data_IF_848090562503
#
_entry.id   IF_848090562503
#
_cell.length_a   1.000
_cell.length_b   1.000
_cell.length_c   1.000
_cell.angle_alpha   90.00
_cell.angle_beta   90.00
_cell.angle_gamma   90.00
#
_symmetry.space_group_name_H-M   'P 1'
#
loop_
_entity.id
_entity.type
_entity.pdbx_description
1 polymer ?
#
# COMPACT_ATOMS: atom_id res chain seq x y z
N UNK A 1 -27.43 10.57 5.89
CA UNK A 1 -28.13 9.53 4.97
C UNK A 1 -27.77 8.41 5.77
N UNK A 2 -28.69 8.19 6.11
CA UNK A 2 -29.23 6.22 6.04
C UNK A 2 -29.32 5.76 5.21
N UNK A 3 -28.53 4.14 5.51
CA UNK A 3 -27.53 3.14 4.60
C UNK A 3 -28.56 1.83 3.74
N UNK A 4 -29.98 2.22 4.34
CA UNK A 4 -31.04 1.52 3.56
C UNK A 4 -30.82 0.73 2.59
N UNK A 5 -30.46 1.45 1.21
CA UNK A 5 -30.76 1.25 -0.50
C UNK A 5 -29.26 -0.24 -0.30
N UNK A 6 -28.28 0.11 0.06
CA UNK A 6 -26.88 -0.58 0.62
C UNK A 6 -27.05 -1.42 0.88
N UNK A 7 -27.67 -1.44 2.19
CA UNK A 7 -28.10 -3.06 2.94
C UNK A 7 -28.88 -4.28 1.97
N UNK A 8 -29.75 -3.30 1.29
CA UNK A 8 -30.70 -4.14 0.82
C UNK A 8 -29.61 -4.91 -0.41
N UNK A 9 -28.94 -4.00 -1.28
CA UNK A 9 -27.87 -4.78 -2.30
C UNK A 9 -26.92 -5.74 -1.51
N UNK A 10 -26.44 -5.17 -0.28
CA UNK A 10 -25.45 -5.97 0.63
C UNK A 10 -25.73 -7.74 0.85
N UNK A 11 -27.24 -7.44 1.43
CA UNK A 11 -28.14 -8.94 1.60
C UNK A 11 -28.64 -9.54 0.51
N UNK A 12 -28.68 -9.31 -0.72
CA UNK A 12 -28.85 -10.11 -2.46
C UNK A 12 -27.73 -10.23 -2.69
N UNK A 13 -26.30 -9.48 -2.48
CA UNK A 13 -25.12 -10.52 -2.86
C UNK A 13 -24.76 -11.51 -1.61
N UNK A 14 -24.87 -11.29 -0.37
CA UNK A 14 -24.34 -12.55 0.10
C UNK A 14 -25.67 -13.67 -0.06
N UNK A 15 -27.13 -13.75 -0.32
CA UNK A 15 -27.41 -14.81 -1.17
C UNK A 15 -27.00 -15.41 -2.66
N UNK A 16 -26.30 -14.58 -3.48
CA UNK A 16 -25.63 -14.75 -4.48
C UNK A 16 -24.70 -15.87 -4.01
N UNK A 17 -23.76 -14.21 -3.15
CA UNK A 17 -22.56 -15.77 -2.88
C UNK A 17 -22.62 -17.38 -2.27
N UNK A 18 -23.66 -17.25 -1.66
CA UNK A 18 -24.15 -18.34 -0.76
C UNK A 18 -24.38 -19.72 -1.76
N UNK A 19 -24.86 -19.06 -3.32
CA UNK A 19 -25.28 -20.12 -4.55
C UNK A 19 -23.93 -21.08 -4.92
N UNK A 20 -24.05 -21.97 -4.79
CA UNK A 20 -22.28 -23.09 -5.36
C UNK A 20 -22.50 -22.54 -7.20
N UNK A 21 -23.80 -22.53 -7.59
CA UNK A 21 -23.67 -22.11 -9.00
C UNK A 21 -23.37 -20.99 -9.84
N UNK A 22 -23.39 -19.78 -8.82
CA UNK A 22 -23.18 -18.78 -9.34
C UNK A 22 -21.71 -18.16 -8.54
N UNK A 23 -21.10 -18.88 -7.20
CA UNK A 23 -19.65 -19.11 -6.63
C UNK A 23 -18.96 -20.19 -6.07
N UNK A 24 -18.01 -20.77 -6.52
CA UNK A 24 -17.85 -21.89 -6.41
C UNK A 24 -17.82 -21.74 -4.75
N UNK A 25 -17.83 -23.30 -3.84
CA UNK A 25 -18.54 -22.89 -2.34
C UNK A 25 -17.69 -22.50 -1.56
N UNK A 26 -16.37 -23.12 -1.47
CA UNK A 26 -15.16 -22.74 -0.78
C UNK A 26 -14.31 -21.20 -0.62
N UNK A 27 -14.86 -20.70 -1.77
CA UNK A 27 -14.93 -19.40 -1.61
C UNK A 27 -15.87 -18.44 -1.32
N UNK A 28 -17.30 -19.40 -1.57
CA UNK A 28 -18.58 -18.51 -1.54
C UNK A 28 -18.81 -17.86 0.02
N UNK A 29 -18.25 -18.80 0.89
CA UNK A 29 -18.10 -18.76 2.42
C UNK A 29 -17.73 -17.93 2.70
N UNK A 30 -16.36 -17.72 2.58
CA UNK A 30 -15.62 -16.10 2.81
C UNK A 30 -16.15 -14.88 2.54
N UNK A 31 -16.61 -15.15 1.19
CA UNK A 31 -17.08 -13.94 0.91
C UNK A 31 -18.43 -13.29 1.29
N UNK A 32 -19.67 -14.27 1.52
CA UNK A 32 -20.69 -13.96 2.20
C UNK A 32 -19.97 -13.89 3.60
N UNK A 33 -19.10 -14.11 4.57
CA UNK A 33 -19.05 -13.44 6.03
C UNK A 33 -18.37 -12.74 5.96
N UNK A 34 -17.72 -11.94 4.70
CA UNK A 34 -17.04 -10.58 4.41
C UNK A 34 -18.68 -9.44 4.30
N UNK A 35 -19.08 -10.13 3.89
CA UNK A 35 -20.44 -9.60 3.22
C UNK A 35 -21.30 -9.28 4.86
N UNK A 36 -21.50 -10.24 5.62
CA UNK A 36 -22.28 -9.95 6.95
C UNK A 36 -21.60 -9.21 7.83
N UNK A 37 -20.41 -9.05 7.64
CA UNK A 37 -19.76 -8.10 8.56
C UNK A 37 -19.59 -7.20 7.97
N UNK A 38 -19.49 -6.39 6.44
CA UNK A 38 -19.64 -5.27 6.16
C UNK A 38 -20.98 -4.57 6.64
N UNK A 39 -22.18 -5.80 6.00
CA UNK A 39 -23.53 -4.92 6.37
C UNK A 39 -23.75 -4.65 7.49
N UNK A 40 -23.34 -5.22 9.09
CA UNK A 40 -23.40 -4.94 10.30
C UNK A 40 -22.46 -3.66 10.61
N UNK A 41 -21.53 -3.43 9.63
CA UNK A 41 -20.62 -2.26 10.12
C UNK A 41 -21.31 -1.13 9.00
N UNK A 42 -21.87 -1.35 8.06
CA UNK A 42 -23.07 0.09 7.53
C UNK A 42 -24.30 0.36 8.33
N UNK A 43 -24.54 -0.47 8.64
CA UNK A 43 -25.79 -0.54 9.58
C UNK A 43 -25.29 0.60 10.86
N UNK A 44 -24.26 0.53 11.25
CA UNK A 44 -23.96 1.95 12.61
C UNK A 44 -23.13 3.17 11.73
N UNK A 45 -23.03 3.15 10.29
CA UNK A 45 -22.56 4.34 9.80
C UNK A 45 -24.00 5.14 9.14
N UNK A 46 -23.75 6.43 10.02
CA UNK A 46 -24.47 7.40 9.10
C UNK A 46 -24.10 8.09 7.93
N UNK A 47 -24.13 8.29 6.78
CA UNK A 47 -23.44 9.01 5.72
C UNK A 47 -23.60 10.39 5.79
N UNK A 48 -22.43 11.32 6.12
CA UNK A 48 -22.28 12.68 5.65
C UNK A 48 -22.67 13.09 4.26
N UNK A 49 -23.33 14.25 4.15
CA UNK A 49 -24.23 14.59 2.59
C UNK A 49 -23.03 14.81 1.64
N UNK A 50 -21.82 15.80 1.88
CA UNK A 50 -20.17 15.55 1.41
C UNK A 50 -20.22 14.43 0.57
N UNK A 51 -20.54 12.77 0.95
CA UNK A 51 -20.35 11.86 0.37
C UNK A 51 -21.44 11.15 -0.73
N UNK A 52 -22.27 11.95 -0.71
CA UNK A 52 -23.50 11.25 -1.39
C UNK A 52 -23.61 10.97 -2.52
N UNK A 53 -22.22 11.84 -3.59
CA UNK A 53 -21.94 11.05 -4.69
C UNK A 53 -21.35 9.37 -4.86
N UNK A 54 -20.46 9.22 -3.65
CA UNK A 54 -19.87 8.00 -3.64
C UNK A 54 -21.10 7.04 -2.93
N UNK A 55 -21.79 7.50 -2.44
CA UNK A 55 -22.94 6.47 -1.78
C UNK A 55 -24.00 5.89 -3.07
N UNK A 56 -24.13 7.09 -4.10
CA UNK A 56 -24.93 6.97 -5.07
C UNK A 56 -24.03 5.68 -6.06
N UNK A 57 -22.99 6.33 -6.27
CA UNK A 57 -21.92 5.24 -7.29
C UNK A 57 -22.22 3.51 -6.76
N UNK A 58 -21.98 3.71 -5.24
CA UNK A 58 -21.88 2.27 -4.68
C UNK A 58 -23.03 1.78 -5.16
N UNK A 59 -24.27 2.30 -4.68
CA UNK A 59 -25.23 1.61 -4.84
C UNK A 59 -25.21 1.41 -6.61
N UNK A 60 -25.27 1.82 -7.36
CA UNK A 60 -25.41 1.92 -8.50
C UNK A 60 -24.00 0.70 -9.07
N UNK A 61 -23.23 1.04 -8.94
CA UNK A 61 -22.30 -0.40 -8.80
C UNK A 61 -22.49 -1.84 -8.08
N UNK A 62 -23.56 -1.67 -7.20
CA UNK A 62 -23.52 -2.74 -6.20
C UNK A 62 -24.81 -3.54 -7.50
N UNK A 63 -25.94 -3.16 -7.83
CA UNK A 63 -26.92 -3.15 -8.42
C UNK A 63 -26.48 -4.01 -9.83
N UNK A 64 -24.94 -3.01 -10.51
CA UNK A 64 -24.59 -3.63 -11.56
C UNK A 64 -23.90 -5.12 -11.44
N UNK A 65 -23.39 -4.95 -10.14
CA UNK A 65 -22.64 -6.61 -9.87
C UNK A 65 -24.15 -7.16 -9.69
N UNK A 66 -24.92 -7.20 -8.82
CA UNK A 66 -25.92 -8.37 -8.71
C UNK A 66 -26.42 -9.05 -10.09
N UNK A 67 -26.57 -7.85 -11.35
CA UNK A 67 -26.99 -8.25 -11.97
C UNK A 67 -25.81 -9.15 -12.96
N UNK A 68 -24.88 -8.67 -13.25
CA UNK A 68 -23.96 -9.22 -13.82
C UNK A 68 -23.28 -11.09 -13.11
N UNK A 69 -23.60 -11.53 -11.80
CA UNK A 69 -23.42 -12.43 -10.85
C UNK A 69 -24.89 -13.01 -11.58
N UNK A 70 -25.74 -12.65 -11.57
CA UNK A 70 -27.34 -13.52 -11.92
C UNK A 70 -27.17 -13.78 -13.15
N UNK A 71 -26.51 -12.86 -14.67
CA UNK A 71 -26.19 -13.66 -15.81
C UNK A 71 -25.51 -14.05 -16.12
N UNK A 72 -24.88 -14.09 -15.59
CA UNK A 72 -22.78 -15.18 -15.71
C UNK A 72 -23.16 -16.40 -15.26
N UNK A 73 -22.68 -17.24 -16.15
CA UNK A 73 -22.43 -18.79 -15.73
C UNK A 73 -21.17 -18.85 -14.86
N UNK A 74 -20.09 -18.22 -15.59
CA UNK A 74 -18.31 -18.15 -15.23
C UNK A 74 -18.72 -18.11 -13.24
N UNK A 75 -18.68 -18.84 -12.79
CA UNK A 75 -18.19 -18.95 -11.08
C UNK A 75 -16.74 -18.37 -10.97
N UNK A 76 -15.76 -18.31 -11.97
CA UNK A 76 -14.77 -17.71 -11.37
C UNK A 76 -14.57 -16.28 -11.17
N UNK A 77 -14.85 -15.70 -12.92
CA UNK A 77 -15.46 -14.50 -13.39
C UNK A 77 -16.11 -13.98 -12.37
N UNK A 78 -17.43 -14.53 -11.64
CA UNK A 78 -18.27 -13.58 -10.29
C UNK A 78 -17.94 -13.71 -9.23
N UNK A 79 -16.67 -14.22 -9.14
CA UNK A 79 -15.64 -14.31 -7.25
C UNK A 79 -14.75 -12.86 -7.87
N UNK A 80 -14.03 -13.00 -8.87
CA UNK A 80 -13.31 -11.55 -9.20
C UNK A 80 -14.56 -10.85 -9.30
N UNK A 81 -15.82 -10.02 -9.97
CA UNK A 81 -16.57 -9.13 -9.38
C UNK A 81 -17.14 -9.14 -8.52
N UNK A 82 -17.45 -9.93 -7.35
CA UNK A 82 -17.69 -9.75 -6.36
C UNK A 82 -16.82 -9.02 -5.11
N UNK A 83 -15.23 -10.20 -5.19
CA UNK A 83 -14.65 -9.36 -4.59
C UNK A 83 -13.66 -7.84 -5.26
N UNK A 84 -14.07 -7.34 -5.94
CA UNK A 84 -13.80 -6.10 -6.38
C UNK A 84 -14.64 -4.98 -6.08
N UNK A 85 -16.03 -5.45 -5.87
CA UNK A 85 -17.13 -5.06 -5.48
C UNK A 85 -16.90 -4.88 -3.79
N UNK A 86 -16.66 -5.94 -3.43
CA UNK A 86 -16.39 -5.38 -1.44
C UNK A 86 -15.10 -4.95 -1.54
N UNK A 87 -14.58 -4.23 -2.45
CA UNK A 87 -12.98 -3.39 -1.79
C UNK A 87 -13.95 -2.30 -2.54
N UNK A 88 -14.61 -1.99 -3.27
CA UNK A 88 -15.20 -0.83 -3.16
C UNK A 88 -16.29 -0.31 -1.84
N UNK A 89 -16.58 -1.63 -0.97
CA UNK A 89 -17.18 -1.59 0.03
C UNK A 89 -16.80 -0.90 1.09
N UNK A 90 -15.68 -1.33 1.55
CA UNK A 90 -14.17 -1.23 2.20
C UNK A 90 -13.83 0.33 2.07
N UNK A 91 -13.76 0.76 0.82
CA UNK A 91 -12.62 1.78 0.54
C UNK A 91 -14.07 2.91 1.30
N UNK A 92 -14.78 3.31 0.50
CA UNK A 92 -16.38 3.55 0.93
C UNK A 92 -16.89 3.67 2.21
N UNK A 93 -16.61 2.84 3.05
CA UNK A 93 -16.34 2.65 4.40
C UNK A 93 -15.47 3.46 4.64
N UNK A 94 -14.46 3.35 4.92
CA UNK A 94 -12.84 4.56 4.65
C UNK A 94 -13.60 5.52 4.95
N UNK A 95 -14.10 6.04 3.94
CA UNK A 95 -14.41 7.34 3.40
C UNK A 95 -15.30 7.93 4.63
N UNK A 96 -16.24 7.41 4.76
CA UNK A 96 -17.30 7.66 5.31
C UNK A 96 -16.97 7.81 6.82
N UNK A 97 -16.35 7.13 7.53
CA UNK A 97 -15.46 7.37 8.85
C UNK A 97 -14.23 7.88 8.71
N UNK A 98 -14.24 8.60 7.85
CA UNK A 98 -12.71 9.65 7.96
C UNK A 98 -11.26 9.18 8.09
N UNK A 99 -11.50 7.98 7.68
CA UNK A 99 -9.90 7.62 7.68
C UNK A 99 -9.16 7.81 6.59
N UNK A 100 -9.54 9.07 5.66
CA UNK A 100 -8.66 9.29 4.53
C UNK A 100 -7.31 9.80 4.68
N UNK A 101 -7.20 10.13 6.48
CA UNK A 101 -5.51 10.63 6.34
C UNK A 101 -4.68 9.58 6.97
N UNK A 102 -5.40 8.33 6.91
CA UNK A 102 -3.88 6.88 7.08
C UNK A 102 -3.24 6.96 5.64
N UNK A 103 -3.83 7.30 4.52
CA UNK A 103 -3.39 7.04 3.32
C UNK A 103 -2.38 8.01 3.04
N UNK A 104 -2.77 9.50 3.71
CA UNK A 104 -1.24 10.48 3.52
C UNK A 104 -0.10 10.29 4.37
N UNK A 105 -0.73 9.82 5.60
CA UNK A 105 0.31 9.02 6.37
C UNK A 105 0.89 7.88 5.63
N UNK A 106 0.57 7.27 5.09
CA UNK A 106 1.43 6.07 4.42
C UNK A 106 1.83 6.87 3.37
N UNK A 107 1.48 7.77 2.07
CA UNK A 107 2.06 8.52 1.15
C UNK A 107 3.56 8.81 1.88
N UNK A 108 2.95 9.59 2.95
CA UNK A 108 4.31 10.62 3.11
C UNK A 108 5.12 9.68 3.90
N UNK A 109 5.23 8.45 4.25
CA UNK A 109 6.65 7.64 4.61
C UNK A 109 6.90 6.82 3.10
N UNK A 110 6.33 6.67 2.86
CA UNK A 110 6.61 6.06 1.98
C UNK A 110 7.46 6.81 0.61
N UNK A 111 7.34 8.33 0.53
CA UNK A 111 8.11 9.14 -0.24
C UNK A 111 9.18 9.51 0.94
N UNK A 112 9.45 9.35 1.59
CA UNK A 112 10.58 9.56 2.63
C UNK A 112 11.14 8.27 2.24
N UNK A 113 10.92 7.15 2.80
CA UNK A 113 11.79 6.20 2.46
C UNK A 113 12.14 5.97 0.78
N UNK A 114 11.65 6.24 -0.23
CA UNK A 114 12.12 6.47 -1.52
C UNK A 114 13.10 7.18 -1.63
N UNK A 115 12.98 8.87 -0.79
CA UNK A 115 13.92 9.12 -0.82
C UNK A 115 15.24 8.75 -0.40
N UNK A 116 14.99 8.61 0.59
CA UNK A 116 15.99 7.86 1.33
C UNK A 116 16.82 6.59 0.33
N UNK A 117 16.29 6.05 0.40
CA UNK A 117 16.71 4.60 -0.76
C UNK A 117 17.24 5.16 -1.90
N UNK A 118 16.63 6.13 -2.99
CA UNK A 118 17.40 6.72 -3.28
C UNK A 118 18.79 7.31 -3.49
N UNK A 119 18.55 8.02 -2.35
CA UNK A 119 20.01 8.72 -1.94
C UNK A 119 21.23 7.62 -1.48
N UNK A 120 20.87 6.43 -0.70
CA UNK A 120 21.87 5.41 -0.34
C UNK A 120 22.34 4.61 -1.25
N UNK A 121 21.42 4.08 -2.27
CA UNK A 121 21.13 2.79 -2.87
C UNK A 121 22.74 2.89 -3.74
N UNK A 122 23.13 4.37 -4.50
CA UNK A 122 24.30 4.10 -5.45
C UNK A 122 25.81 3.75 -5.25
N UNK A 123 25.63 3.91 -3.79
CA UNK A 123 27.18 3.51 -3.25
C UNK A 123 27.54 1.73 -3.27
N UNK A 124 26.64 0.97 -3.13
CA UNK A 124 26.74 -0.31 -3.16
C UNK A 124 26.00 -1.00 -4.11
N UNK A 125 24.83 -0.57 -4.80
CA UNK A 125 24.25 -1.08 -6.07
C UNK A 125 24.44 -0.23 -7.36
N UNK A 126 25.42 0.85 -7.65
CA UNK A 126 25.75 1.38 -8.73
C UNK A 126 24.69 2.55 -8.94
N UNK A 127 24.70 3.59 -10.08
CA UNK A 127 23.13 4.09 -10.21
C UNK A 127 22.14 3.64 -10.86
N UNK A 128 22.56 2.74 -11.65
CA UNK A 128 21.63 1.42 -12.21
C UNK A 128 20.00 1.20 -11.36
N UNK A 129 20.13 0.30 -10.33
CA UNK A 129 19.10 0.23 -9.28
C UNK A 129 18.71 1.56 -9.05
N UNK A 130 18.87 2.62 -8.35
CA UNK A 130 17.90 3.89 -8.19
C UNK A 130 17.23 4.11 -9.32
N UNK A 131 17.72 4.41 -10.36
CA UNK A 131 17.13 4.49 -11.68
C UNK A 131 16.13 3.65 -12.00
N UNK A 132 16.58 2.29 -12.25
CA UNK A 132 15.12 1.35 -12.01
C UNK A 132 14.11 1.28 -11.62
N UNK A 133 14.28 1.83 -10.12
CA UNK A 133 13.16 2.09 -9.34
C UNK A 133 12.50 3.17 -9.56
N UNK A 134 12.99 4.49 -10.02
CA UNK A 134 12.49 5.33 -10.37
C UNK A 134 11.01 5.62 -11.07
N UNK A 135 10.57 4.53 -11.64
CA UNK A 135 9.56 4.41 -12.67
C UNK A 135 8.08 3.70 -11.75
N UNK A 136 8.66 2.60 -10.57
CA UNK A 136 7.82 2.24 -9.44
C UNK A 136 7.48 3.39 -8.32
N UNK A 137 8.37 3.88 -8.24
CA UNK A 137 8.29 4.80 -7.39
C UNK A 137 7.28 6.01 -7.80
N UNK A 138 7.79 6.65 -8.72
CA UNK A 138 6.09 7.77 -9.22
C UNK A 138 5.33 7.25 -9.55
N UNK A 139 5.06 5.69 -10.33
CA UNK A 139 3.88 5.24 -10.37
C UNK A 139 3.29 4.84 -8.97
N UNK A 140 3.67 4.64 -7.83
CA UNK A 140 3.86 4.63 -6.55
C UNK A 140 2.46 5.62 -5.77
N UNK A 141 3.97 6.72 -6.07
CA UNK A 141 3.03 8.17 -5.47
C UNK A 141 1.88 8.40 -6.43
N UNK A 142 1.77 8.36 -7.46
CA UNK A 142 0.57 8.73 -8.23
C UNK A 142 -1.00 7.98 -7.74
N UNK A 143 -0.45 6.28 -7.80
CA UNK A 143 -1.46 5.66 -7.66
C UNK A 143 -1.84 6.00 -5.90
N UNK A 144 -0.94 5.83 -5.34
CA UNK A 144 -1.41 5.65 -3.82
C UNK A 144 -2.38 7.43 -3.17
N UNK A 145 -1.98 8.43 -4.36
CA UNK A 145 -2.61 9.80 -4.40
C UNK A 145 -4.18 9.48 -4.74
N UNK A 146 -4.29 8.55 -6.08
CA UNK A 146 -5.63 8.45 -6.61
C UNK A 146 -6.19 6.61 -5.62
N UNK A 147 -5.54 6.68 -4.83
CA UNK A 147 -5.67 5.10 -4.14
C UNK A 147 -6.12 3.77 -4.68
N UNK A 148 -5.09 3.59 -6.10
CA UNK A 148 -5.04 2.35 -6.67
C UNK A 148 -4.42 1.27 -6.37
N UNK A 149 -5.47 -0.29 -6.05
CA UNK A 149 -4.40 -0.98 -5.76
C UNK A 149 -2.95 -1.64 -6.74
N UNK A 150 -2.68 -1.03 -7.86
CA UNK A 150 -1.43 -1.00 -8.90
C UNK A 150 -0.90 0.21 -8.00
N UNK A 151 -1.46 1.24 -7.21
CA UNK A 151 -0.34 2.29 -6.84
C UNK A 151 0.13 1.45 -5.54
N UNK A 152 -0.73 0.99 -4.64
CA UNK A 152 0.11 0.65 -3.74
C UNK A 152 1.01 -0.93 -3.34
N UNK A 153 0.68 -1.69 -4.66
CA UNK A 153 1.78 -2.78 -4.83
C UNK A 153 3.19 -1.85 -5.32
N UNK A 154 3.10 -1.24 -6.49
CA UNK A 154 4.44 -0.41 -6.88
C UNK A 154 5.02 0.42 -6.02
N UNK A 155 4.32 0.98 -4.71
CA UNK A 155 4.86 1.54 -3.53
C UNK A 155 5.47 0.63 -2.57
N UNK A 156 4.91 -0.75 -2.40
CA UNK A 156 5.24 -1.68 -1.58
C UNK A 156 6.40 -2.51 -2.25
N UNK A 157 6.28 -2.58 -3.55
CA UNK A 157 8.13 -2.67 -4.32
C UNK A 157 8.98 -2.52 -3.95
N UNK A 158 9.21 -0.71 -3.42
CA UNK A 158 10.20 -0.53 -2.82
C UNK A 158 10.90 -0.84 -1.79
N UNK A 159 10.15 -1.15 -0.74
CA UNK A 159 10.38 -1.59 0.44
C UNK A 159 11.41 -2.66 0.80
N UNK A 160 11.41 -3.10 -0.32
CA UNK A 160 12.39 -4.81 -0.30
C UNK A 160 14.01 -4.22 -0.63
N UNK A 161 13.91 -3.37 -1.30
CA UNK A 161 15.04 -2.75 -1.94
C UNK A 161 15.70 -2.05 -0.92
N UNK A 162 14.56 -0.57 -0.13
CA UNK A 162 14.90 -0.62 0.71
C UNK A 162 15.56 -1.11 2.34
N UNK A 163 14.72 -2.38 2.45
CA UNK A 163 15.58 -3.08 3.07
C UNK A 163 17.00 -3.38 3.19
N UNK A 164 17.20 -4.07 1.61
CA UNK A 164 18.41 -4.63 1.49
C UNK A 164 19.60 -3.16 2.00
N UNK A 165 19.17 -2.14 1.02
CA UNK A 165 19.95 -1.24 1.43
C UNK A 165 20.22 -0.53 2.71
N UNK A 166 19.22 -0.47 3.65
CA UNK A 166 19.40 -0.29 4.89
C UNK A 166 20.66 -1.22 5.40
N UNK A 167 20.33 -2.48 5.37
CA UNK A 167 20.81 -3.50 5.81
C UNK A 167 22.32 -3.56 5.68
N UNK A 168 23.05 -3.13 4.14
CA UNK A 168 24.30 -3.24 3.78
C UNK A 168 24.93 -1.86 4.62
N UNK A 169 24.04 -0.88 4.61
CA UNK A 169 24.73 0.53 5.01
C UNK A 169 25.12 0.04 6.49
N UNK A 170 23.75 0.12 7.48
CA UNK A 170 24.48 -0.52 8.69
C UNK A 170 25.42 -1.55 9.47
N UNK A 171 25.40 -2.36 8.53
CA UNK A 171 26.55 -3.49 8.36
C UNK A 171 28.10 -2.52 7.99
N UNK A 172 28.60 -1.75 6.88
CA UNK A 172 29.02 -1.22 6.99
C UNK A 172 29.60 0.01 8.10
N UNK A 173 28.49 0.40 8.65
CA UNK A 173 28.69 1.63 9.69
C UNK A 173 29.02 0.51 10.49
N UNK A 174 28.95 -0.41 11.59
CA UNK A 174 29.23 -1.55 11.92
C UNK A 174 30.93 -1.63 11.99
N UNK A 175 31.43 -1.84 11.27
CA UNK A 175 32.25 -1.96 10.20
C UNK A 175 33.33 -0.63 10.84
N UNK A 176 33.12 0.41 10.27
CA UNK A 176 33.36 1.73 10.25
C UNK A 176 33.53 2.41 11.74
N UNK A 177 32.81 1.25 12.41
CA UNK A 177 33.15 2.08 14.11
C UNK A 177 34.08 1.48 14.83
N UNK A 178 34.97 0.16 14.30
CA UNK A 178 36.10 -0.58 14.58
C UNK A 178 37.20 0.47 14.06
N UNK A 179 36.98 0.53 12.73
CA UNK A 179 38.14 0.70 11.57
C UNK A 179 38.06 1.99 11.02
N UNK A 180 37.58 3.31 11.83
CA UNK A 180 37.45 4.39 11.75
C UNK A 180 38.65 5.22 10.74
N UNK A 181 39.51 5.65 11.08
CA UNK A 181 40.47 6.10 10.74
C UNK A 181 40.81 5.16 9.18
N UNK A 182 40.65 3.61 9.49
CA UNK A 182 41.05 3.39 7.74
C UNK A 182 39.89 3.39 6.98
N UNK A 183 38.35 3.73 7.12
CA UNK A 183 37.23 3.41 6.17
C UNK A 183 37.93 4.96 6.03
N UNK A 184 38.08 6.23 6.70
CA UNK A 184 38.04 7.41 6.07
C UNK A 184 38.88 7.88 5.21
N UNK A 185 40.28 7.06 4.96
CA UNK A 185 41.23 6.95 4.34
C UNK A 185 41.15 6.44 3.12
N UNK A 186 40.43 5.27 3.19
CA UNK A 186 40.50 4.85 1.99
C UNK A 186 38.86 5.40 1.01
N UNK A 187 38.29 5.86 1.71
CA UNK A 187 37.25 6.65 0.78
C UNK A 187 37.76 8.08 0.61
N UNK A 188 39.10 8.83 1.22
CA UNK A 188 39.51 9.94 0.25
C UNK A 188 40.73 8.91 -0.21
N UNK A 189 41.03 8.07 -0.49
CA UNK A 189 41.86 7.24 -1.80
C UNK A 189 41.77 7.36 -3.00
N UNK A 190 40.27 6.58 -2.58
CA UNK A 190 38.99 6.13 -4.04
C UNK A 190 38.34 7.48 -4.27
N UNK A 191 38.20 8.21 -3.98
CA UNK A 191 37.48 9.82 -3.96
C UNK A 191 38.23 11.10 -4.07
N UNK A 192 39.79 11.23 -4.20
CA UNK A 192 40.46 12.40 -3.84
C UNK A 192 40.04 13.53 -3.19
N UNK A 193 38.85 13.20 -2.85
CA UNK A 193 38.57 14.67 -1.85
C UNK A 193 38.83 14.45 -0.16
N UNK A 194 38.21 15.40 0.40
CA UNK A 194 38.69 16.38 1.35
C UNK A 194 38.94 15.45 2.84
N UNK A 195 39.09 14.85 3.60
CA UNK A 195 39.18 14.71 4.99
C UNK A 195 37.73 14.91 5.60
N UNK A 196 37.48 15.71 5.89
CA UNK A 196 35.93 15.99 6.13
C UNK A 196 34.87 15.31 5.27
N UNK A 197 35.00 15.19 3.93
CA UNK A 197 34.15 15.34 3.26
C UNK A 197 34.26 13.71 3.19
N UNK A 198 35.37 12.84 2.98
CA UNK A 198 35.48 11.37 3.54
C UNK A 198 34.74 10.90 5.15
N UNK A 199 34.96 11.83 5.83
CA UNK A 199 34.43 11.63 7.11
C UNK A 199 32.66 11.62 7.06
N UNK A 200 32.64 12.56 6.45
CA UNK A 200 30.61 12.67 6.55
C UNK A 200 30.29 11.41 6.26
N UNK A 201 30.97 11.10 4.41
CA UNK A 201 30.67 9.79 3.60
C UNK A 201 30.57 7.97 4.88
N UNK A 202 31.39 8.53 5.28
CA UNK A 202 31.89 7.14 6.18
C UNK A 202 30.51 7.28 7.45
N UNK A 203 30.10 8.40 8.33
CA UNK A 203 29.44 8.50 8.89
C UNK A 203 28.24 9.09 8.90
N UNK A 204 27.39 9.66 8.15
CA UNK A 204 26.03 10.29 7.66
C UNK A 204 25.32 9.10 7.10
N UNK A 205 26.16 8.53 5.95
CA UNK A 205 24.93 7.07 5.37
C UNK A 205 24.35 5.91 6.16
N UNK A 206 25.29 5.35 7.34
CA UNK A 206 24.98 4.44 8.28
C UNK A 206 23.92 5.22 9.04
N UNK A 207 23.80 6.34 9.58
CA UNK A 207 22.81 7.12 10.26
C UNK A 207 21.65 6.88 9.67
N UNK A 208 21.50 7.20 8.48
CA UNK A 208 20.17 7.31 7.63
C UNK A 208 19.65 6.17 7.38
N UNK A 209 20.81 5.04 7.09
CA UNK A 209 20.63 3.65 6.81
C UNK A 209 19.52 3.29 8.52
N UNK A 210 19.72 3.49 9.35
CA UNK A 210 18.66 3.27 11.08
C UNK A 210 17.66 3.84 10.37
N UNK A 211 17.39 5.07 9.98
CA UNK A 211 16.08 5.57 9.58
C UNK A 211 15.56 5.28 8.43
N UNK A 212 16.41 4.70 7.44
CA UNK A 212 15.89 4.59 6.03
C UNK A 212 15.22 2.58 6.40
N UNK A 213 15.46 1.97 7.54
CA UNK A 213 14.99 0.77 7.84
C UNK A 213 13.85 1.05 9.17
N UNK A 214 13.83 2.15 9.85
CA UNK A 214 12.42 2.50 10.56
C UNK A 214 11.22 3.12 9.42
N UNK A 215 11.48 3.89 8.46
CA UNK A 215 10.78 4.05 7.53
C UNK A 215 10.23 3.02 6.33
N UNK A 216 11.47 2.33 6.43
CA UNK A 216 10.31 1.03 5.41
C UNK A 216 9.91 -0.02 6.09
N UNK A 217 10.17 -0.52 7.36
CA UNK A 217 9.01 -0.76 8.01
C UNK A 217 7.78 -0.12 8.47
N UNK A 218 7.64 0.74 8.80
CA UNK A 218 6.74 1.75 9.31
C UNK A 218 5.79 1.97 7.84
N UNK A 219 6.55 1.96 7.16
CA UNK A 219 5.91 2.04 5.32
C UNK A 219 4.84 0.23 5.39
N UNK A 220 6.15 -0.56 5.49
CA UNK A 220 4.82 -1.54 5.11
C UNK A 220 3.55 -1.97 5.92
N UNK A 221 4.06 -1.44 7.20
CA UNK A 221 3.28 -1.84 8.86
C UNK A 221 2.17 -0.70 8.21
N UNK A 222 2.05 0.35 7.55
CA UNK A 222 0.94 1.34 7.33
C UNK A 222 0.31 0.96 5.84
N UNK A 223 1.03 0.85 4.78
CA UNK A 223 0.50 0.07 3.10
C UNK A 223 -0.28 -1.25 3.77
N UNK A 224 0.01 -2.28 4.78
CA UNK A 224 -0.70 -3.28 4.89
C UNK A 224 -2.33 -2.79 5.54
N UNK A 225 -1.94 -2.41 7.10
CA UNK A 225 -3.09 -1.32 7.43
C UNK A 225 -4.22 -0.47 6.76
N UNK A 226 -3.39 0.03 6.23
CA UNK A 226 -4.33 0.86 4.66
C UNK A 226 -4.75 0.26 3.54
N UNK A 227 -4.31 -0.88 3.31
CA UNK A 227 -4.96 -1.66 2.48
C UNK A 227 -6.23 -1.70 1.48
N UNK A 228 -7.30 -1.91 2.42
CA UNK A 228 -8.56 -1.93 2.19
C UNK A 228 -9.35 -0.22 1.86
N UNK A 229 -8.27 0.78 2.23
CA UNK A 229 -8.74 1.91 1.37
C UNK A 229 -8.52 2.24 -0.08
N UNK A 230 -8.24 1.24 -0.59
CA UNK A 230 -7.41 1.27 -1.74
C UNK A 230 -8.55 0.19 -2.98
N UNK A 231 -8.47 0.80 -4.03
CA UNK A 231 -9.03 -0.01 -5.30
C UNK A 231 -9.20 -0.59 -6.53
#
# INVERSE_FOLDING_TARGET
>A
METTQLLDIIKELQGLAANPRIIQEGKGLKLQNTLVSLEKQFQEIKVPEKYQNIYSALCKKGKETVKALKESKDTRGNQDKLEAYIRYLHAAKGDFEGKTNEVNKYLRTFVFTSALFLALSPQFFGFILPAVFFVPIFLGIRGVKNRSMTGLYMSLAVAPAAFMTSFIWIRYGIYALSHHQEAVERVMADTGRSFAFARALVTIPPVLAILLLFLASLQVYRGIKTKNLFV
#
